data_IF_879088810830
#
_entry.id   IF_879088810830
#
_cell.length_a   1.000
_cell.length_b   1.000
_cell.length_c   1.000
_cell.angle_alpha   90.00
_cell.angle_beta   90.00
_cell.angle_gamma   90.00
#
_symmetry.space_group_name_H-M   'P 1'
#
loop_
_entity.id
_entity.type
_entity.pdbx_description
1 polymer ?
#
# COMPACT_ATOMS: atom_id res chain seq x y z
N UNK A 1 47.89 29.92 8.43
CA UNK A 1 47.51 29.00 7.42
C UNK A 1 46.40 27.94 7.85
N UNK A 2 45.34 28.16 7.76
CA UNK A 2 44.05 27.27 8.71
C UNK A 2 42.82 27.32 7.65
N UNK A 3 42.98 26.66 5.99
CA UNK A 3 42.10 26.24 5.21
C UNK A 3 42.11 25.39 4.74
N UNK A 4 43.15 24.60 4.22
CA UNK A 4 43.08 22.90 3.58
C UNK A 4 42.59 21.86 4.49
N UNK A 5 42.53 22.05 5.69
CA UNK A 5 41.85 20.75 6.80
C UNK A 5 40.37 20.48 6.69
N UNK A 6 39.80 21.75 6.84
CA UNK A 6 38.74 22.04 6.72
C UNK A 6 38.04 21.82 5.06
N UNK A 7 38.37 21.78 4.45
CA UNK A 7 38.00 21.54 3.27
C UNK A 7 38.03 19.98 3.01
N UNK A 8 39.04 19.57 3.42
CA UNK A 8 39.34 17.95 3.15
C UNK A 8 38.26 17.22 3.96
N UNK A 9 37.76 17.98 5.56
CA UNK A 9 36.72 17.51 5.96
C UNK A 9 35.45 17.21 5.73
N UNK A 10 35.04 18.60 4.98
CA UNK A 10 33.68 18.55 3.90
C UNK A 10 33.61 17.61 3.03
N UNK A 11 34.87 17.31 2.51
CA UNK A 11 35.10 16.34 1.53
C UNK A 11 34.70 15.19 1.67
N UNK A 12 34.96 14.90 2.82
CA UNK A 12 34.55 13.28 3.42
C UNK A 12 33.23 13.04 3.67
N UNK A 13 32.75 14.30 4.33
CA UNK A 13 32.05 14.31 4.67
C UNK A 13 30.42 14.15 3.56
N UNK A 14 30.71 14.71 2.42
CA UNK A 14 29.96 14.73 1.21
C UNK A 14 30.27 12.85 0.83
N UNK A 15 31.34 12.75 0.66
CA UNK A 15 31.50 11.44 0.54
C UNK A 15 30.67 10.30 1.16
N UNK A 16 30.44 10.48 2.21
CA UNK A 16 30.35 9.39 3.32
C UNK A 16 28.14 9.89 3.08
N UNK A 17 27.87 11.27 3.27
CA UNK A 17 26.71 11.31 2.24
C UNK A 17 26.30 10.71 1.41
N UNK A 18 27.07 10.55 0.33
CA UNK A 18 26.91 9.99 -1.19
C UNK A 18 26.67 8.57 -0.94
N UNK A 19 27.46 8.00 -0.10
CA UNK A 19 27.36 6.37 0.35
C UNK A 19 25.90 6.00 0.98
N UNK A 20 25.60 6.70 1.71
CA UNK A 20 24.83 6.65 2.76
C UNK A 20 23.30 6.73 2.03
N UNK A 21 23.44 7.99 0.88
CA UNK A 21 22.19 7.84 0.19
C UNK A 21 22.55 7.15 -1.11
N UNK A 22 23.49 6.19 -1.74
CA UNK A 22 23.46 5.31 -2.52
C UNK A 22 23.26 3.53 -1.47
N UNK A 23 23.64 3.42 -0.34
CA UNK A 23 22.80 2.57 0.06
C UNK A 23 21.45 2.41 0.44
N UNK A 24 20.81 3.63 1.26
CA UNK A 24 19.31 4.19 0.71
C UNK A 24 18.89 3.39 -0.44
N UNK A 25 18.87 4.21 -1.43
CA UNK A 25 19.06 4.11 -2.52
C UNK A 25 18.80 2.43 -3.75
N UNK A 26 19.85 1.59 -2.63
CA UNK A 26 20.68 0.31 -2.89
C UNK A 26 19.76 -0.53 -2.46
N UNK A 27 19.00 -0.31 -1.37
CA UNK A 27 17.77 -0.74 -0.14
C UNK A 27 16.94 -0.59 -0.66
N UNK A 28 16.07 0.37 -1.07
CA UNK A 28 14.71 0.56 -1.71
C UNK A 28 14.77 -0.27 -3.28
N UNK A 29 15.76 0.07 -4.26
CA UNK A 29 15.42 -1.07 -5.23
C UNK A 29 15.86 -2.41 -5.10
N UNK A 30 16.31 -3.23 -4.25
CA UNK A 30 16.20 -4.49 -3.59
C UNK A 30 14.97 -5.15 -2.99
N UNK A 31 14.28 -4.17 -2.15
CA UNK A 31 12.72 -4.28 -1.52
C UNK A 31 12.11 -4.15 -2.86
N UNK A 32 11.79 -3.29 -3.65
CA UNK A 32 10.97 -2.99 -4.77
C UNK A 32 11.19 -4.37 -5.97
N UNK A 33 12.20 -4.91 -6.21
CA UNK A 33 12.99 -5.70 -6.75
C UNK A 33 11.96 -7.45 -6.18
N UNK A 34 12.46 -7.46 -4.75
CA UNK A 34 11.63 -8.20 -3.97
C UNK A 34 10.30 -8.19 -3.90
N UNK A 35 10.04 -7.23 -3.86
CA UNK A 35 8.34 -7.06 -3.84
C UNK A 35 7.82 -7.29 -5.44
N UNK A 36 8.51 -6.34 -6.29
CA UNK A 36 8.17 -6.86 -7.75
C UNK A 36 8.05 -8.20 -8.23
N UNK A 37 8.87 -9.09 -7.64
CA UNK A 37 9.26 -10.63 -7.72
C UNK A 37 7.91 -11.21 -6.98
N UNK A 38 7.58 -10.66 -5.57
CA UNK A 38 6.89 -11.33 -4.50
C UNK A 38 5.25 -10.83 -5.07
N UNK A 39 5.27 -9.85 -6.37
CA UNK A 39 4.12 -9.31 -7.00
C UNK A 39 3.74 -10.47 -7.57
N UNK A 40 4.74 -10.62 -8.69
CA UNK A 40 4.17 -11.58 -10.18
C UNK A 40 4.29 -13.33 -9.59
N UNK A 41 4.72 -13.68 -8.44
CA UNK A 41 4.29 -14.95 -8.06
C UNK A 41 2.85 -14.71 -7.40
N UNK A 42 2.39 -13.72 -6.65
CA UNK A 42 0.91 -13.43 -5.96
C UNK A 42 0.06 -13.34 -7.36
N UNK A 43 0.12 -12.46 -8.54
CA UNK A 43 -1.04 -12.94 -9.60
C UNK A 43 -1.09 -13.76 -9.78
N UNK A 44 0.05 -14.69 -10.01
CA UNK A 44 -0.20 -16.09 -10.46
C UNK A 44 -0.80 -17.29 -9.38
N UNK A 45 -1.59 -16.19 -8.29
CA UNK A 45 -2.14 -17.10 -7.03
C UNK A 45 -3.65 -17.44 -7.95
N UNK A 46 -3.65 -18.90 -7.58
CA UNK A 46 -5.26 -19.43 -8.59
C UNK A 46 -6.16 -19.16 -7.34
N UNK A 47 -7.63 -18.61 -7.97
CA UNK A 47 -9.09 -18.51 -7.00
C UNK A 47 -9.16 -19.05 -5.96
N UNK A 48 -8.49 -20.85 -6.17
CA UNK A 48 -8.77 -21.99 -5.23
C UNK A 48 -7.75 -21.55 -3.83
N UNK A 49 -6.37 -20.98 -4.53
CA UNK A 49 -5.37 -20.89 -3.39
C UNK A 49 -5.65 -19.29 -2.57
N UNK A 50 -6.34 -18.48 -2.77
CA UNK A 50 -6.56 -17.74 -2.52
C UNK A 50 -8.10 -17.79 -1.51
N UNK A 51 -8.99 -18.92 -1.95
CA UNK A 51 -9.84 -19.13 -0.86
C UNK A 51 -9.30 -20.20 -0.27
N UNK A 52 -7.89 -21.07 -0.05
CA UNK A 52 -7.92 -21.81 0.80
C UNK A 52 -6.86 -21.14 2.13
N UNK A 53 -6.62 -19.62 1.86
CA UNK A 53 -6.25 -18.61 3.03
C UNK A 53 -7.41 -18.46 4.24
N UNK A 54 -6.80 -18.57 5.26
CA UNK A 54 -7.40 -17.90 6.66
C UNK A 54 -7.64 -16.55 6.46
N UNK A 55 -8.63 -16.19 6.99
CA UNK A 55 -8.65 -14.29 7.48
C UNK A 55 -7.74 -13.54 7.83
N UNK A 56 -6.87 -14.81 9.00
CA UNK A 56 -5.64 -13.95 9.41
C UNK A 56 -4.56 -13.97 8.95
N UNK A 57 -4.70 -14.82 8.32
CA UNK A 57 -3.03 -14.63 7.11
C UNK A 57 -3.49 -13.79 6.60
N UNK A 58 -4.73 -13.38 5.63
CA UNK A 58 -4.90 -12.22 4.60
C UNK A 58 -4.78 -10.85 5.11
N UNK A 59 -5.10 -10.99 6.80
CA UNK A 59 -5.43 -9.30 7.65
C UNK A 59 -3.69 -9.21 7.48
N UNK A 60 -3.35 -10.23 8.68
CA UNK A 60 -1.35 -10.36 9.20
C UNK A 60 -0.55 -9.75 7.48
N UNK A 61 -1.09 -10.15 6.27
CA UNK A 61 -0.25 -9.66 5.13
C UNK A 61 -0.64 -8.70 4.44
N UNK A 62 -1.79 -7.82 4.98
CA UNK A 62 -2.73 -6.49 3.98
C UNK A 62 -1.73 -5.22 3.58
N UNK A 63 -0.25 -4.81 4.65
CA UNK A 63 0.37 -4.29 4.27
C UNK A 63 1.05 -4.90 2.94
N UNK A 64 1.82 -5.69 2.90
CA UNK A 64 2.51 -6.60 1.11
C UNK A 64 1.49 -6.64 0.40
N UNK A 65 -0.26 -6.72 0.64
CA UNK A 65 -1.05 -7.16 -0.62
C UNK A 65 -1.44 -5.79 -1.53
N UNK A 66 -1.56 -4.77 -0.44
CA UNK A 66 -1.81 -4.00 -1.01
C UNK A 66 -0.81 -2.96 -1.59
N UNK A 67 0.77 -3.42 -1.66
CA UNK A 67 1.65 -2.75 -2.37
C UNK A 67 1.93 -3.95 -3.64
N UNK A 68 1.01 -5.17 -3.97
CA UNK A 68 0.57 -5.52 -5.06
C UNK A 68 -0.10 -4.95 -6.19
N UNK A 69 0.34 -4.80 -7.39
CA UNK A 69 -0.55 -3.93 -7.88
C UNK A 69 -0.80 -5.02 -9.16
N UNK A 70 -2.00 -4.75 -9.78
CA UNK A 70 -2.30 -5.93 -11.03
C UNK A 70 -3.16 -7.19 -10.81
N UNK A 71 -4.01 -7.05 -9.42
CA UNK A 71 -5.16 -8.24 -8.98
C UNK A 71 -6.12 -8.34 -9.92
N UNK A 72 -6.38 -9.34 -10.09
CA UNK A 72 -7.29 -9.68 -10.65
C UNK A 72 -8.86 -9.41 -10.29
N UNK A 73 -9.81 -9.12 -10.82
CA UNK A 73 -10.80 -8.39 -9.93
C UNK A 73 -11.45 -8.89 -9.17
N UNK A 74 -11.31 -10.59 -9.13
CA UNK A 74 -11.98 -11.99 -8.82
C UNK A 74 -10.83 -12.01 -7.31
N UNK A 75 -9.52 -11.87 -7.25
CA UNK A 75 -8.68 -11.77 -6.45
C UNK A 75 -8.58 -10.97 -5.39
N UNK A 76 -8.72 -9.95 -5.55
CA UNK A 76 -9.17 -8.80 -5.30
C UNK A 76 -10.23 -9.25 -4.39
N UNK A 77 -11.76 -9.25 -4.60
CA UNK A 77 -12.68 -9.16 -4.53
C UNK A 77 -12.66 -10.66 -3.13
N UNK A 78 -12.03 -11.46 -3.40
CA UNK A 78 -11.69 -12.80 -2.45
C UNK A 78 -11.04 -12.37 -1.20
N UNK A 79 -9.83 -11.55 -1.58
CA UNK A 79 -8.86 -10.95 -0.43
C UNK A 79 -9.91 -10.01 0.29
N UNK A 80 -10.01 -9.18 -0.63
CA UNK A 80 -11.28 -8.39 0.40
C UNK A 80 -11.98 -8.36 1.35
N UNK A 81 -13.17 -9.69 0.81
CA UNK A 81 -14.04 -10.21 1.81
C UNK A 81 -13.35 -10.96 3.22
N UNK A 82 -12.02 -11.75 2.82
CA UNK A 82 -11.53 -12.31 4.06
C UNK A 82 -10.63 -11.36 4.57
N UNK A 83 -9.93 -10.21 4.52
CA UNK A 83 -9.65 -8.80 5.20
C UNK A 83 -10.91 -8.35 6.22
N UNK A 84 -12.00 -8.61 5.69
CA UNK A 84 -13.17 -7.96 6.25
C UNK A 84 -13.83 -9.13 7.35
N UNK A 85 -13.44 -10.30 6.55
CA UNK A 85 -14.09 -11.35 7.68
C UNK A 85 -13.24 -11.64 8.84
N UNK A 86 -12.35 -11.33 9.11
CA UNK A 86 -11.72 -11.45 10.33
C UNK A 86 -11.79 -9.63 10.82
N UNK A 87 -12.48 -9.03 10.21
CA UNK A 87 -13.37 -7.14 11.10
C UNK A 87 -14.19 -7.62 11.45
N UNK A 88 -14.82 -7.02 12.64
CA UNK A 88 -16.19 -7.61 13.06
C UNK A 88 -17.35 -6.87 12.17
N UNK A 89 -16.92 -5.42 12.09
CA UNK A 89 -17.23 -4.35 11.26
C UNK A 89 -16.59 -3.50 10.85
N UNK A 90 -16.65 -3.16 9.35
CA UNK A 90 -15.89 -2.18 8.55
C UNK A 90 -15.45 -1.03 9.16
N UNK A 91 -14.53 -0.61 9.79
CA UNK A 91 -14.37 0.59 10.02
C UNK A 91 -12.85 1.54 9.03
N UNK A 92 -13.24 2.86 9.28
CA UNK A 92 -12.13 3.77 8.66
C UNK A 92 -10.84 3.08 8.39
N UNK A 93 -9.77 2.71 9.59
CA UNK A 93 -9.17 2.05 9.08
C UNK A 93 -8.50 1.03 8.89
N UNK A 94 -9.46 -0.02 9.10
CA UNK A 94 -9.48 -1.04 7.99
C UNK A 94 -9.41 -1.12 6.11
N UNK A 95 -10.11 -0.06 6.51
CA UNK A 95 -10.69 -0.03 4.65
C UNK A 95 -9.49 0.68 4.26
N UNK A 96 -8.70 1.76 5.34
CA UNK A 96 -7.69 2.68 4.67
C UNK A 96 -5.68 1.65 4.75
N UNK A 97 -6.74 0.67 5.00
CA UNK A 97 -5.12 -0.59 4.96
C UNK A 97 -5.18 -1.53 3.25
N UNK A 98 -6.44 -1.26 3.11
CA UNK A 98 -6.63 -2.28 1.68
C UNK A 98 -6.09 -1.44 0.85
N UNK A 99 -5.69 -0.16 0.94
CA UNK A 99 -5.50 0.38 -0.66
C UNK A 99 -6.19 -0.39 -1.94
N UNK A 100 -5.45 -0.76 -2.85
CA UNK A 100 -6.01 -1.67 -3.98
C UNK A 100 -6.79 -2.45 -4.14
N UNK A 101 -6.72 -3.48 -2.63
CA UNK A 101 -7.94 -4.33 -2.66
C UNK A 101 -8.91 -3.21 -2.84
N UNK A 102 -9.30 -2.35 -2.30
CA UNK A 102 -10.34 -1.41 -1.82
C UNK A 102 -11.30 -2.03 -2.92
N UNK A 103 -10.64 -2.24 -4.53
CA UNK A 103 -11.64 -2.58 -5.79
C UNK A 103 -12.22 -3.13 -5.73
N UNK A 104 -11.92 -4.65 -4.55
CA UNK A 104 -12.65 -5.99 -4.40
C UNK A 104 -13.94 -5.60 -3.49
N UNK A 105 -14.47 -4.42 -2.75
CA UNK A 105 -15.27 -4.19 -1.76
C UNK A 105 -16.59 -4.17 -2.31
N UNK A 106 -17.86 -5.03 -2.14
CA UNK A 106 -18.81 -4.75 -2.23
C UNK A 106 -19.88 -4.04 -1.71
N UNK A 107 -20.81 -2.80 -2.34
CA UNK A 107 -21.97 -2.09 -1.53
C UNK A 107 -22.34 -2.16 -0.04
N UNK A 108 -22.50 -3.69 0.14
CA UNK A 108 -22.72 -3.78 1.29
C UNK A 108 -21.73 -3.69 2.60
N UNK A 109 -20.64 -3.96 2.15
CA UNK A 109 -19.41 -3.51 3.24
C UNK A 109 -19.46 -1.86 3.66
N UNK A 110 -19.52 -0.86 2.31
CA UNK A 110 -20.07 0.42 2.60
C UNK A 110 -21.20 0.59 3.74
N UNK A 111 -22.25 -0.21 2.88
CA UNK A 111 -23.93 -0.03 4.10
C UNK A 111 -23.36 -0.38 5.55
N UNK A 112 -22.66 -1.26 5.83
CA UNK A 112 -22.63 -1.65 7.40
C UNK A 112 -21.34 -0.77 7.83
N UNK A 113 -20.62 -0.11 7.30
CA UNK A 113 -19.58 0.63 8.43
C UNK A 113 -20.65 2.08 8.87
N UNK A 114 -20.06 2.24 9.73
CA UNK A 114 -20.58 4.03 10.57
C UNK A 114 -20.56 4.97 9.85
N UNK A 115 -21.51 5.84 9.91
CA UNK A 115 -21.56 6.92 9.07
C UNK A 115 -20.79 7.38 8.66
N UNK A 116 -20.20 7.74 10.11
CA UNK A 116 -18.64 8.84 10.58
C UNK A 116 -17.63 8.51 8.83
N UNK A 117 -17.18 6.99 9.86
CA UNK A 117 -16.12 6.26 8.89
C UNK A 117 -15.78 6.31 7.32
N UNK A 118 -17.51 5.97 7.32
CA UNK A 118 -17.70 6.73 5.43
C UNK A 118 -17.59 7.84 4.84
N UNK A 119 -18.18 8.64 5.92
CA UNK A 119 -17.39 10.09 4.84
C UNK A 119 -16.24 10.38 5.39
N UNK A 120 -15.46 10.23 6.10
CA UNK A 120 -14.06 9.98 6.64
C UNK A 120 -13.10 9.43 5.30
N UNK A 121 -13.70 7.83 4.70
CA UNK A 121 -13.50 7.13 3.68
C UNK A 121 -13.58 8.32 2.13
N UNK A 122 -14.80 8.70 2.13
CA UNK A 122 -15.24 9.51 0.98
C UNK A 122 -13.94 10.74 0.42
N UNK A 123 -13.90 11.39 2.20
CA UNK A 123 -13.62 12.74 1.90
C UNK A 123 -11.45 12.51 2.16
N UNK A 124 -11.49 11.24 2.28
CA UNK A 124 -9.97 10.84 1.44
C UNK A 124 -9.66 10.75 0.37
N UNK A 125 -10.73 10.07 -0.27
CA UNK A 125 -10.82 9.58 -1.67
C UNK A 125 -11.07 10.91 -2.26
N UNK A 126 -11.90 11.64 -2.17
CA UNK A 126 -11.88 13.07 -2.88
C UNK A 126 -10.62 14.08 -2.52
N UNK A 127 -10.05 13.88 -1.49
CA UNK A 127 -8.54 14.87 -1.50
C UNK A 127 -7.55 14.44 -2.08
N UNK A 128 -7.58 13.01 -2.59
CA UNK A 128 -6.69 12.76 -3.37
C UNK A 128 -6.68 12.23 -5.16
N UNK A 129 -8.03 12.58 -5.54
CA UNK A 129 -8.41 12.83 -6.92
C UNK A 129 -9.45 13.51 -6.62
N UNK A 130 -9.57 15.04 -5.96
CA UNK A 130 -9.87 16.50 -6.54
C UNK A 130 -9.22 16.78 -7.66
N UNK A 131 -8.08 16.92 -7.80
CA UNK A 131 -7.17 17.26 -8.59
C UNK A 131 -7.47 17.12 -10.07
N UNK A 132 -7.81 15.92 -9.79
CA UNK A 132 -8.47 15.06 -11.17
C UNK A 132 -9.39 15.00 -11.96
N UNK A 133 -10.36 15.42 -10.81
CA UNK A 133 -11.96 15.70 -11.01
C UNK A 133 -12.18 17.03 -12.13
N UNK A 134 -13.05 17.10 -12.76
CA UNK A 134 -13.40 17.99 -13.82
C UNK A 134 -14.62 19.20 -13.13
N UNK A 135 -14.41 20.45 -13.28
CA UNK A 135 -14.94 21.50 -12.60
C UNK A 135 -16.80 21.35 -12.78
N UNK A 136 -17.11 19.86 -13.12
CA UNK A 136 -18.37 19.49 -13.35
C UNK A 136 -18.83 18.12 -11.97
N UNK A 137 -17.63 17.56 -11.57
CA UNK A 137 -17.45 17.02 -10.52
C UNK A 137 -16.86 17.24 -9.07
N UNK A 138 -16.85 18.47 -9.45
CA UNK A 138 -16.10 19.46 -8.02
C UNK A 138 -17.15 19.63 -7.39
#
# INVERSE_FOLDING_TARGET
MIKCSRLRGFQAGVQKLKADLLDIATENQTLNETLGSLSDAVVGLTHSQLESLSPEAVHGAISTLNQVSGWAKSQAIILSAKYLAHEKVPSFYNVSQMGVLLAGLGTQAFHAMERRDLLQVLRSTVSLHVSDLSPAQK
#
